data_IF_628892819379
#
_entry.id   IF_628892819379
#
_cell.length_a   1.000
_cell.length_b   1.000
_cell.length_c   1.000
_cell.angle_alpha   90.00
_cell.angle_beta   90.00
_cell.angle_gamma   90.00
#
_symmetry.space_group_name_H-M   'P 1'
#
loop_
_entity.id
_entity.type
_entity.pdbx_description
1 polymer ?
#
# COMPACT_ATOMS: atom_id res chain seq x y z
N UNK A 1 -3.16 -9.81 11.47
CA UNK A 1 -2.24 -9.30 10.48
C UNK A 1 -1.60 -7.70 11.46
N UNK A 2 -0.33 -7.13 11.29
CA UNK A 2 -0.08 -5.43 11.42
C UNK A 2 0.50 -5.23 9.99
N UNK A 3 0.13 -3.65 10.01
CA UNK A 3 0.24 -2.71 9.06
C UNK A 3 0.97 -1.83 9.37
N UNK A 4 2.02 -1.57 8.69
CA UNK A 4 2.92 -0.55 9.45
C UNK A 4 2.97 0.66 8.41
N UNK A 5 2.41 1.80 8.46
CA UNK A 5 2.74 3.11 8.32
C UNK A 5 2.71 4.40 8.66
N UNK A 6 2.23 5.93 8.67
CA UNK A 6 2.20 6.64 9.05
C UNK A 6 0.99 7.57 8.80
N UNK A 7 0.16 7.61 10.07
CA UNK A 7 -1.12 8.04 9.86
C UNK A 7 -2.00 8.61 8.84
N UNK A 8 -3.00 8.14 7.88
CA UNK A 8 -3.70 8.84 6.88
C UNK A 8 -2.67 8.88 5.35
N UNK A 9 -2.23 7.65 5.25
CA UNK A 9 -1.65 6.85 3.99
C UNK A 9 -2.12 6.57 2.91
N UNK A 10 -2.93 7.35 1.94
CA UNK A 10 -3.60 6.72 0.90
C UNK A 10 -3.16 5.16 0.32
N UNK A 11 -2.17 5.13 0.26
CA UNK A 11 -1.55 3.81 -0.54
C UNK A 11 -1.80 2.09 0.79
N UNK A 12 -2.15 3.20 1.91
CA UNK A 12 -2.92 1.66 3.31
C UNK A 12 -4.03 1.50 3.21
N UNK A 13 -4.96 2.24 2.40
CA UNK A 13 -6.40 2.43 2.54
C UNK A 13 -6.69 1.25 1.38
N UNK A 14 -6.26 1.25 0.24
CA UNK A 14 -6.48 -0.11 -0.53
C UNK A 14 -6.23 -1.15 0.28
N UNK A 15 -5.46 -1.41 1.19
CA UNK A 15 -5.39 -2.65 1.93
C UNK A 15 -6.52 -2.91 3.09
N UNK A 16 -6.67 -1.91 4.13
CA UNK A 16 -7.73 -1.77 4.41
C UNK A 16 -8.94 -1.95 3.94
N UNK A 17 -9.61 -1.43 2.67
CA UNK A 17 -10.57 -1.63 2.26
C UNK A 17 -11.21 -3.15 1.55
N UNK A 18 -9.92 -3.69 0.78
CA UNK A 18 -9.73 -5.16 0.66
C UNK A 18 -10.13 -6.10 2.17
N UNK A 19 -9.64 -5.29 3.15
CA UNK A 19 -9.73 -6.21 4.35
C UNK A 19 -11.15 -6.24 4.85
N UNK A 20 -11.71 -4.96 4.89
CA UNK A 20 -13.46 -4.71 5.25
C UNK A 20 -14.09 -5.70 4.02
N UNK A 21 -14.00 -5.78 3.11
CA UNK A 21 -14.54 -7.05 1.74
C UNK A 21 -14.54 -7.95 2.30
N UNK A 22 -13.35 -8.62 2.65
CA UNK A 22 -13.07 -10.16 2.97
C UNK A 22 -13.07 -10.36 4.44
N UNK A 23 -13.76 -9.32 4.95
CA UNK A 23 -13.72 -9.76 6.68
C UNK A 23 -12.76 -9.87 7.47
N UNK A 24 -11.92 -9.23 7.00
CA UNK A 24 -10.23 -9.32 8.02
C UNK A 24 -10.07 -8.58 8.79
N UNK A 25 -9.45 -7.91 9.86
CA UNK A 25 -9.14 -7.51 10.77
C UNK A 25 -7.35 -7.35 10.02
N UNK A 26 -6.84 -6.25 10.25
CA UNK A 26 -5.58 -5.48 9.90
C UNK A 26 -5.59 -4.65 11.29
N UNK A 27 -4.85 -4.93 12.03
CA UNK A 27 -4.15 -3.54 13.25
C UNK A 27 -3.04 -2.66 12.41
N UNK A 28 -3.20 -1.75 13.11
CA UNK A 28 -2.19 -0.14 12.47
C UNK A 28 -1.45 0.21 13.55
N UNK A 29 -0.67 -0.42 14.22
CA UNK A 29 0.38 0.22 15.45
C UNK A 29 0.70 1.34 14.82
N UNK A 30 1.25 2.09 16.36
CA UNK A 30 1.76 3.48 16.27
C UNK A 30 2.99 3.61 15.73
N UNK A 31 3.25 3.77 14.37
CA UNK A 31 4.30 4.51 13.93
C UNK A 31 4.47 6.02 13.32
N UNK A 32 6.07 6.17 13.28
CA UNK A 32 6.73 7.42 13.50
C UNK A 32 7.81 7.49 11.82
N UNK A 33 7.28 7.83 10.52
CA UNK A 33 8.05 7.85 9.72
C UNK A 33 9.68 8.69 10.04
N UNK A 34 10.42 8.38 9.16
CA UNK A 34 11.41 9.08 10.01
C UNK A 34 12.75 8.61 11.14
N UNK A 35 12.01 8.16 11.97
CA UNK A 35 12.41 7.38 13.27
C UNK A 35 12.52 5.46 13.47
N UNK A 36 11.16 5.05 13.26
CA UNK A 36 11.13 4.08 13.32
C UNK A 36 11.34 2.81 12.06
N UNK A 37 11.25 3.78 10.41
CA UNK A 37 11.56 3.33 9.72
C UNK A 37 13.02 3.12 9.79
N UNK A 38 13.69 3.76 10.24
CA UNK A 38 14.94 3.58 10.32
C UNK A 38 15.78 2.82 11.07
N UNK A 39 15.41 1.96 12.25
CA UNK A 39 15.74 1.09 12.94
C UNK A 39 16.29 -0.61 12.22
N UNK A 40 17.12 -0.94 12.87
CA UNK A 40 17.46 -2.67 12.49
C UNK A 40 16.34 -3.56 12.20
N UNK A 41 15.50 -3.51 13.21
CA UNK A 41 14.45 -3.96 13.18
C UNK A 41 13.60 -4.11 12.19
N UNK A 42 13.21 -2.51 11.62
CA UNK A 42 12.26 -2.88 10.34
C UNK A 42 13.04 -2.57 9.09
N UNK A 43 14.15 -2.41 9.18
CA UNK A 43 14.76 -2.90 7.87
C UNK A 43 15.24 -4.06 7.37
N UNK A 44 14.97 -5.31 9.01
CA UNK A 44 15.22 -6.74 8.28
C UNK A 44 13.30 -6.87 8.06
N UNK A 45 12.51 -5.75 7.96
CA UNK A 45 11.12 -6.39 7.50
C UNK A 45 10.98 -5.77 5.89
N UNK A 46 11.45 -4.92 5.67
CA UNK A 46 11.62 -4.21 4.36
C UNK A 46 13.32 -3.34 3.97
N UNK A 47 13.79 -4.04 3.15
CA UNK A 47 14.96 -3.56 2.96
C UNK A 47 14.83 -2.36 2.23
N UNK A 48 13.59 -2.06 1.71
CA UNK A 48 13.57 -0.49 1.11
C UNK A 48 13.32 0.65 1.93
N UNK A 49 13.24 0.21 3.50
CA UNK A 49 12.82 1.00 4.68
C UNK A 49 11.69 1.95 4.19
N UNK A 50 10.61 1.65 3.79
CA UNK A 50 9.54 2.63 2.88
C UNK A 50 8.41 2.06 3.80
N UNK A 51 7.12 2.64 3.90
CA UNK A 51 6.13 2.30 4.26
C UNK A 51 4.58 2.49 2.82
N UNK A 52 3.62 1.51 3.36
CA UNK A 52 3.51 0.31 3.82
C UNK A 52 4.46 -0.70 4.04
N UNK A 53 4.34 -1.52 5.13
CA UNK A 53 4.84 -2.39 5.03
C UNK A 53 3.61 -3.45 5.73
N UNK A 54 3.17 -5.03 5.36
CA UNK A 54 2.03 -5.84 6.22
C UNK A 54 3.10 -7.11 6.66
N UNK A 55 3.08 -7.03 7.75
CA UNK A 55 3.44 -8.46 8.71
C UNK A 55 2.46 -9.41 9.21
N UNK A 56 2.69 -10.44 8.75
CA UNK A 56 1.91 -11.68 8.43
C UNK A 56 2.64 -12.95 9.16
N UNK A 57 1.86 -14.06 9.44
CA UNK A 57 2.60 -15.04 10.29
C UNK A 57 3.81 -15.33 9.62
N UNK A 58 4.03 -15.48 8.22
CA UNK A 58 4.69 -16.37 6.78
C UNK A 58 5.83 -14.84 6.64
N UNK A 59 5.73 -13.48 7.06
CA UNK A 59 6.89 -12.80 6.96
C UNK A 59 6.10 -11.92 6.74
N UNK A 60 7.03 -10.48 5.70
CA UNK A 60 6.45 -9.18 5.91
C UNK A 60 6.27 -8.72 4.16
N UNK A 61 5.30 -7.97 3.63
CA UNK A 61 4.87 -8.05 2.22
C UNK A 61 5.29 -6.21 2.29
N UNK A 62 5.55 -5.34 0.88
CA UNK A 62 5.73 -4.18 0.97
C UNK A 62 5.12 -4.49 -0.56
N UNK A 63 5.13 -2.75 -0.69
CA UNK A 63 4.26 -2.11 -1.97
C UNK A 63 2.59 -2.40 -1.81
N UNK A 64 2.44 -1.20 -1.83
CA UNK A 64 0.42 -1.57 -1.20
C UNK A 64 -0.49 -2.36 -2.17
N UNK A 65 -0.22 -2.34 -3.60
CA UNK A 65 -0.56 -2.80 -4.50
C UNK A 65 -0.60 -4.84 -4.16
N UNK A 66 0.70 -4.94 -3.87
CA UNK A 66 0.72 -6.08 -3.43
C UNK A 66 0.07 -6.74 -2.07
N UNK A 67 0.13 -5.84 -1.13
CA UNK A 67 -0.18 -6.11 -0.03
C UNK A 67 -1.56 -6.16 -0.28
N UNK A 68 -2.08 -5.22 -1.11
CA UNK A 68 -3.63 -5.13 -1.59
C UNK A 68 -4.44 -6.52 -1.58
N UNK A 69 -3.30 -6.84 -2.76
CA UNK A 69 -3.87 -8.46 -3.16
C UNK A 69 -3.69 -9.24 -2.43
N UNK A 70 -3.11 -9.32 -2.14
CA UNK A 70 -2.74 -10.44 -0.70
C UNK A 70 -3.54 -10.56 -0.06
N UNK A 71 -4.50 -9.31 0.55
CA UNK A 71 -5.59 -9.54 1.31
C UNK A 71 -6.48 -9.64 0.91
N UNK A 72 -6.65 -9.47 -0.67
CA UNK A 72 -8.81 -9.75 -0.96
C UNK A 72 -7.47 -11.47 -2.15
N UNK A 73 -6.96 -11.70 -1.85
CA UNK A 73 -6.75 -13.51 -1.72
C UNK A 73 -6.94 -14.17 -0.75
N UNK A 74 -6.97 -13.46 0.46
CA UNK A 74 -7.40 -14.67 1.69
C UNK A 74 -9.12 -14.40 2.10
N UNK A 75 -9.72 -13.95 1.41
CA UNK A 75 -11.37 -13.69 1.31
C UNK A 75 -11.71 -14.70 -0.19
N UNK A 76 -11.06 -15.62 -0.41
CA UNK A 76 -10.79 -15.93 -1.83
C UNK A 76 -11.42 -15.29 -2.91
N UNK A 77 -12.28 -15.64 -3.98
CA UNK A 77 -12.55 -15.25 -5.09
C UNK A 77 -13.46 -14.00 -5.40
N UNK A 78 -13.78 -13.29 -4.19
CA UNK A 78 -14.73 -12.30 -4.32
C UNK A 78 -14.51 -11.15 -4.51
N UNK A 79 -13.64 -10.51 -4.22
CA UNK A 79 -13.39 -8.97 -4.92
C UNK A 79 -11.66 -8.86 -5.98
N UNK A 80 -11.30 -10.12 -6.15
CA UNK A 80 -10.02 -10.35 -6.95
C UNK A 80 -10.16 -11.64 -8.42
N UNK A 81 -11.03 -11.49 -8.48
CA UNK A 81 -11.39 -12.50 -9.62
C UNK A 81 -11.04 -13.88 -9.37
N UNK A 82 -12.02 -14.81 -10.45
CA UNK A 82 -11.87 -16.07 -10.20
C UNK A 82 -10.94 -16.83 -11.46
N UNK A 83 -10.95 -16.23 -12.20
CA UNK A 83 -9.74 -16.62 -13.60
C UNK A 83 -8.63 -15.87 -13.85
N UNK A 84 -7.78 -16.95 -14.79
CA UNK A 84 -6.67 -15.46 -14.99
C UNK A 84 -6.78 -14.47 -15.91
N UNK A 85 -7.91 -14.43 -16.64
CA UNK A 85 -8.66 -13.13 -17.48
C UNK A 85 -8.99 -12.43 -16.52
N UNK A 86 -9.91 -12.37 -15.49
CA UNK A 86 -10.44 -11.50 -14.62
C UNK A 86 -9.51 -10.85 -13.42
N UNK A 87 -8.24 -11.94 -13.32
CA UNK A 87 -7.19 -11.32 -11.85
C UNK A 87 -6.33 -10.02 -12.98
N UNK A 88 -5.92 -10.56 -14.41
CA UNK A 88 -5.68 -9.81 -15.17
C UNK A 88 -6.15 -8.27 -15.57
N UNK A 89 -7.82 -8.20 -15.91
CA UNK A 89 -8.48 -7.22 -16.03
C UNK A 89 -8.41 -6.48 -14.79
N UNK A 90 -8.07 -7.01 -13.32
CA UNK A 90 -7.78 -6.11 -12.13
C UNK A 90 -6.69 -6.10 -11.98
N UNK A 91 -5.65 -6.28 -12.58
CA UNK A 91 -4.16 -5.99 -12.54
C UNK A 91 -3.94 -4.55 -13.44
N UNK A 92 -4.63 -4.61 -14.63
CA UNK A 92 -4.37 -3.37 -15.56
C UNK A 92 -5.31 -2.36 -14.68
N UNK A 93 -6.20 -2.22 -14.09
CA UNK A 93 -6.04 -1.22 -13.75
C UNK A 93 -5.36 -0.59 -12.19
N UNK A 94 -5.01 -1.71 -11.43
CA UNK A 94 -4.59 -1.35 -10.38
C UNK A 94 -3.04 -0.70 -10.85
N UNK A 95 -2.36 -1.57 -11.63
CA UNK A 95 -0.80 -0.61 -12.31
C UNK A 95 -1.51 0.33 -13.37
N UNK A 96 -2.58 0.71 -13.84
CA UNK A 96 -2.68 1.82 -15.04
C UNK A 96 -2.59 2.93 -13.33
N UNK A 97 -3.45 3.13 -12.91
CA UNK A 97 -3.98 3.98 -11.64
C UNK A 97 -2.19 4.35 -10.52
N UNK A 98 -1.09 3.39 -10.44
CA UNK A 98 -0.24 3.53 -9.79
C UNK A 98 1.15 4.35 -11.14
N UNK A 99 0.90 4.13 -12.15
CA UNK A 99 1.81 4.54 -13.22
C UNK A 99 1.46 5.68 -13.96
N UNK A 100 -0.07 5.88 -13.95
CA UNK A 100 -1.15 7.04 -15.10
C UNK A 100 -1.51 8.03 -14.54
N UNK A 101 -1.94 7.50 -12.93
CA UNK A 101 -2.64 8.75 -12.44
C UNK A 101 -1.81 8.93 -11.13
N UNK A 102 -1.34 7.97 -10.04
CA UNK A 102 -0.77 8.55 -9.27
C UNK A 102 0.73 9.07 -9.69
N UNK A 103 1.64 8.73 -10.18
CA UNK A 103 2.30 9.25 -10.63
C UNK A 103 2.39 11.10 -11.04
N UNK A 104 1.90 11.16 -12.06
CA UNK A 104 1.41 12.76 -12.69
C UNK A 104 0.46 13.24 -11.80
N UNK A 105 -0.18 12.68 -10.82
CA UNK A 105 -0.84 13.38 -9.73
C UNK A 105 -0.03 13.99 -8.28
N UNK A 106 0.79 13.28 -8.53
CA UNK A 106 2.33 13.75 -7.66
C UNK A 106 2.58 14.88 -7.53
N UNK A 107 2.95 14.93 -8.83
CA UNK A 107 3.78 16.23 -9.35
C UNK A 107 3.05 17.29 -9.41
N UNK A 108 1.94 17.49 -9.46
CA UNK A 108 0.83 18.31 -9.04
C UNK A 108 0.46 18.96 -7.72
N UNK A 109 -0.02 17.51 -7.09
CA UNK A 109 -0.76 17.65 -5.98
C UNK A 109 0.53 18.25 -4.57
N UNK A 110 1.46 17.91 -4.83
CA UNK A 110 2.86 17.79 -3.59
C UNK A 110 3.18 19.51 -3.72
N UNK A 111 3.55 20.10 -4.78
CA UNK A 111 3.69 21.59 -4.63
C UNK A 111 2.48 22.16 -4.01
N UNK A 112 0.98 22.04 -4.39
CA UNK A 112 -0.23 22.73 -3.94
C UNK A 112 -0.30 22.34 -2.33
N UNK A 113 0.33 21.14 -1.57
CA UNK A 113 0.65 20.84 -0.57
C UNK A 113 1.34 21.60 0.41
N UNK A 114 2.61 21.96 -0.42
CA UNK A 114 3.52 22.71 0.11
C UNK A 114 4.87 21.33 0.52
N UNK A 115 4.79 20.05 -0.23
CA UNK A 115 5.78 19.18 -0.06
C UNK A 115 6.81 19.33 -0.90
N UNK A 116 6.52 19.79 -1.78
CA UNK A 116 7.79 20.19 -2.43
C UNK A 116 7.69 21.84 -2.85
N UNK A 117 8.86 22.18 -3.90
CA UNK A 117 8.65 24.04 -4.05
C UNK A 117 8.30 23.58 -5.38
N UNK A 118 7.00 24.49 -5.60
CA UNK A 118 6.60 24.99 -7.03
C UNK A 118 7.49 25.42 -7.90
N UNK A 119 7.23 24.87 -9.07
CA UNK A 119 8.48 25.21 -9.85
C UNK A 119 7.81 26.13 -10.98
N UNK A 120 8.04 27.44 -10.81
CA UNK A 120 7.63 28.19 -11.41
C UNK A 120 8.22 28.42 -12.94
N UNK A 121 7.75 27.81 -13.80
CA UNK A 121 8.63 27.82 -15.09
C UNK A 121 8.29 29.71 -15.31
#
# INVERSE_FOLDING_TARGET
MKIYSYPNNPRVWKAQIAARYVGVEIEEPEFTIGKDNKTKEFAAKNPVQKVPVLETDEGCIFESNAIARYIARLGGSTIYGNSPFETAQIDQWMDFAVNEIELPSAAWLFPIMGIVPLNKQ
#
